data_IF_062669416297
#
_entry.id   IF_062669416297
#
_cell.length_a   1.000
_cell.length_b   1.000
_cell.length_c   1.000
_cell.angle_alpha   90.00
_cell.angle_beta   90.00
_cell.angle_gamma   90.00
#
_symmetry.space_group_name_H-M   'P 1'
#
loop_
_entity.id
_entity.type
_entity.pdbx_description
1 polymer ?
#
# COMPACT_ATOMS: atom_id res chain seq x y z
N UNK A 1 -3.81 1.40 9.08
CA UNK A 1 -5.44 1.42 8.02
C UNK A 1 -5.39 1.64 6.66
N UNK A 2 -5.64 1.16 5.71
CA UNK A 2 -5.88 1.17 4.25
C UNK A 2 -6.25 2.87 3.77
N UNK A 3 -5.80 3.40 2.76
CA UNK A 3 -6.09 4.28 2.10
C UNK A 3 -6.64 3.30 0.80
N UNK A 4 -7.54 3.19 0.04
CA UNK A 4 -8.40 2.86 -1.07
C UNK A 4 -8.73 3.83 -2.32
N UNK A 5 -7.69 3.54 -3.52
CA UNK A 5 -7.69 4.21 -4.89
C UNK A 5 -6.83 5.00 -4.74
N UNK A 6 -5.62 5.35 -3.77
CA UNK A 6 -4.66 6.30 -3.55
C UNK A 6 -3.77 6.34 -5.16
N UNK A 7 -3.78 7.96 -5.23
CA UNK A 7 -2.47 8.24 -6.64
C UNK A 7 -1.46 8.05 -6.39
N UNK A 8 -0.45 6.91 -6.61
CA UNK A 8 0.75 6.71 -6.51
C UNK A 8 1.70 7.99 -6.94
N UNK A 9 0.90 9.07 -7.83
CA UNK A 9 1.63 10.03 -7.92
C UNK A 9 2.00 11.36 -6.93
N UNK A 10 0.86 11.03 -5.94
CA UNK A 10 1.71 11.50 -4.73
C UNK A 10 2.85 11.34 -3.88
N UNK A 11 3.43 10.33 -3.98
CA UNK A 11 4.21 9.25 -3.58
C UNK A 11 5.63 9.24 -4.10
N UNK A 12 5.41 8.84 -6.18
CA UNK A 12 6.24 9.08 -6.51
C UNK A 12 7.67 10.23 -7.27
N UNK A 13 8.47 10.31 -6.89
CA UNK A 13 9.20 11.65 -7.30
C UNK A 13 9.18 11.97 -8.86
N UNK A 14 8.88 11.02 -9.92
CA UNK A 14 8.59 11.52 -11.09
C UNK A 14 6.78 11.87 -11.12
N UNK A 15 6.14 12.41 -9.98
CA UNK A 15 4.85 13.04 -9.73
C UNK A 15 3.82 11.33 -10.91
N UNK A 16 3.95 10.70 -11.22
CA UNK A 16 3.48 10.00 -12.29
C UNK A 16 3.15 8.31 -11.28
N UNK A 17 1.53 8.21 -11.62
CA UNK A 17 1.50 6.61 -11.49
C UNK A 17 -0.43 6.43 -10.57
N UNK A 18 -0.74 5.76 -11.55
CA UNK A 18 -2.31 5.68 -11.34
C UNK A 18 -2.57 5.34 -9.92
N UNK A 19 -4.00 4.86 -9.71
CA UNK A 19 -4.47 4.75 -8.63
C UNK A 19 -3.74 2.94 -7.82
N UNK A 20 -3.26 2.88 -7.01
CA UNK A 20 -3.35 1.72 -5.89
C UNK A 20 -4.78 1.46 -4.76
N UNK A 21 -5.18 0.03 -5.16
CA UNK A 21 -6.24 -0.67 -4.86
C UNK A 21 -6.24 -0.12 -3.38
N UNK A 22 -5.22 -0.60 -2.49
CA UNK A 22 -4.67 -0.19 -1.22
C UNK A 22 -3.27 0.11 -1.01
N UNK A 23 -3.47 1.47 -0.35
CA UNK A 23 -2.07 1.89 0.14
C UNK A 23 -1.66 2.18 1.41
N UNK A 24 -0.54 1.82 2.24
CA UNK A 24 -0.80 2.30 3.58
C UNK A 24 0.77 2.57 3.46
N UNK A 25 0.85 3.70 4.93
CA UNK A 25 2.39 4.14 5.23
C UNK A 25 2.37 3.89 6.64
N UNK A 26 2.98 2.46 6.94
CA UNK A 26 3.38 2.38 8.07
C UNK A 26 3.78 2.93 9.02
N UNK A 27 3.32 2.77 10.71
CA UNK A 27 4.34 3.73 11.28
C UNK A 27 5.02 2.84 12.61
N UNK A 28 4.95 1.38 12.30
CA UNK A 28 5.37 0.84 12.91
C UNK A 28 5.75 -0.99 12.36
N UNK A 29 6.93 -1.46 12.76
CA UNK A 29 6.49 -2.70 12.22
C UNK A 29 5.45 -3.47 12.29
N UNK A 30 4.30 -3.42 13.95
CA UNK A 30 3.21 -4.31 13.79
C UNK A 30 2.29 -4.18 12.81
N UNK A 31 2.46 -2.70 12.26
CA UNK A 31 1.33 -2.43 10.92
C UNK A 31 1.73 -3.26 9.42
N UNK A 32 3.41 -2.91 9.41
CA UNK A 32 4.07 -3.70 8.47
C UNK A 32 3.46 -5.33 8.79
N UNK A 33 3.74 -5.91 9.46
CA UNK A 33 3.15 -7.47 9.54
C UNK A 33 1.65 -7.88 9.49
N UNK A 34 0.31 -6.64 9.30
CA UNK A 34 -0.33 -6.71 9.14
C UNK A 34 -0.98 -6.35 7.76
N UNK A 35 0.04 -6.02 6.99
CA UNK A 35 0.09 -5.48 5.74
C UNK A 35 0.28 -6.27 4.87
N UNK A 36 1.45 -7.28 5.15
CA UNK A 36 1.40 -8.54 4.53
C UNK A 36 0.76 -9.64 4.42
N UNK A 37 0.10 -9.35 6.02
CA UNK A 37 -0.81 -11.02 6.10
C UNK A 37 -2.32 -10.39 5.64
N UNK A 38 -2.59 -9.51 5.02
CA UNK A 38 -3.78 -8.64 4.76
C UNK A 38 -3.31 -9.43 3.33
N UNK A 39 -2.68 -8.51 2.49
CA UNK A 39 -2.18 -9.17 1.24
C UNK A 39 -2.23 -10.80 0.84
N UNK A 40 -1.58 -11.76 1.96
CA UNK A 40 -1.39 -13.06 1.71
C UNK A 40 -3.11 -13.21 1.96
N UNK A 41 -3.70 -13.25 2.73
CA UNK A 41 -5.04 -13.61 2.93
C UNK A 41 -5.89 -13.33 1.66
N UNK A 42 -6.20 -12.43 1.16
CA UNK A 42 -6.78 -11.70 0.49
C UNK A 42 -5.63 -12.33 -1.24
N UNK A 43 -4.87 -12.68 -1.36
CA UNK A 43 -3.97 -13.02 -2.46
C UNK A 43 -3.68 -11.93 -3.49
N UNK A 44 -3.13 -10.52 -2.96
CA UNK A 44 -2.71 -9.91 -3.90
C UNK A 44 -1.44 -9.53 -3.50
N UNK A 45 -0.95 -8.69 -4.96
CA UNK A 45 0.65 -8.59 -4.74
C UNK A 45 0.89 -7.32 -3.58
N UNK A 46 2.03 -7.45 -3.14
CA UNK A 46 2.27 -6.59 -2.47
C UNK A 46 3.53 -5.65 -2.98
N UNK A 47 3.86 -4.66 -2.67
CA UNK A 47 5.32 -3.95 -3.26
C UNK A 47 5.35 -3.00 -2.57
N UNK A 48 6.82 -2.71 -1.81
CA UNK A 48 7.70 -1.46 -1.14
C UNK A 48 8.17 -0.43 -1.45
#
# INVERSE_FOLDING_TARGET
>A
MFLKDYPLSKVTSLGVGGPADFFIQPKSTHEVVQAQNFSAEKGLPLTI
#
